data_IF_092383942175
#
_entry.id   IF_092383942175
#
_cell.length_a   1.000
_cell.length_b   1.000
_cell.length_c   1.000
_cell.angle_alpha   90.00
_cell.angle_beta   90.00
_cell.angle_gamma   90.00
#
_symmetry.space_group_name_H-M   'P 1'
#
loop_
_entity.id
_entity.type
_entity.pdbx_description
1 polymer ?
#
# COMPACT_ATOMS: atom_id res chain seq x y z
N UNK A 1 35.96 19.59 -45.25
CA UNK A 1 34.78 20.17 -46.35
C UNK A 1 33.49 20.05 -46.35
N UNK A 2 32.77 20.93 -45.47
CA UNK A 2 31.65 21.76 -45.64
C UNK A 2 30.27 20.52 -45.63
N UNK A 3 29.67 20.94 -45.02
CA UNK A 3 29.18 22.08 -44.61
C UNK A 3 27.91 21.85 -43.65
N UNK A 4 27.55 23.00 -42.90
CA UNK A 4 26.17 23.58 -42.29
C UNK A 4 24.94 23.65 -42.37
N UNK A 5 24.15 23.60 -42.68
CA UNK A 5 22.37 24.19 -43.02
C UNK A 5 21.91 24.58 -41.89
N UNK A 6 21.83 25.82 -41.35
CA UNK A 6 20.47 26.16 -40.57
C UNK A 6 19.14 25.80 -41.30
N UNK A 7 18.03 25.65 -40.30
CA UNK A 7 17.09 25.57 -40.71
C UNK A 7 16.54 27.15 -39.94
N UNK A 8 15.75 28.08 -39.99
CA UNK A 8 14.87 29.00 -39.17
C UNK A 8 13.88 28.64 -38.69
N UNK A 9 13.42 29.55 -37.72
CA UNK A 9 12.64 29.79 -37.23
C UNK A 9 11.08 30.55 -37.82
N UNK A 10 9.87 29.74 -37.17
CA UNK A 10 8.73 30.68 -38.06
C UNK A 10 7.94 30.76 -36.61
N UNK A 11 8.22 31.98 -35.99
CA UNK A 11 6.57 32.52 -34.96
C UNK A 11 5.98 33.10 -35.58
N UNK A 12 4.64 31.99 -35.00
CA UNK A 12 2.53 32.46 -35.31
C UNK A 12 2.42 33.11 -34.02
N UNK A 13 2.35 34.19 -33.78
CA UNK A 13 1.45 34.93 -32.73
C UNK A 13 0.05 34.67 -32.87
N UNK A 14 -0.78 34.17 -32.14
CA UNK A 14 -1.98 34.10 -31.68
C UNK A 14 -2.54 34.64 -30.85
N UNK A 15 -3.13 35.46 -30.51
CA UNK A 15 -3.54 36.68 -29.79
C UNK A 15 -4.82 35.64 -29.51
N UNK A 16 -4.75 35.45 -27.84
CA UNK A 16 -6.27 34.99 -27.39
C UNK A 16 -6.71 36.06 -26.36
N UNK A 17 -7.54 36.96 -26.65
CA UNK A 17 -8.19 37.70 -25.55
C UNK A 17 -8.47 36.99 -24.10
N UNK A 18 -8.25 37.03 -22.94
CA UNK A 18 -8.43 37.33 -21.61
C UNK A 18 -9.81 37.47 -21.11
N UNK A 19 -10.47 37.33 -21.15
CA UNK A 19 -11.58 37.68 -20.48
C UNK A 19 -11.42 37.67 -18.82
N UNK A 20 -11.00 38.41 -18.52
CA UNK A 20 -10.89 38.28 -16.23
C UNK A 20 -11.97 38.75 -16.06
N UNK A 21 -12.54 37.23 -15.30
CA UNK A 21 -13.53 37.23 -14.69
C UNK A 21 -13.07 37.32 -12.66
N UNK A 22 -12.87 38.41 -12.47
CA UNK A 22 -12.68 38.31 -10.68
C UNK A 22 -13.66 37.37 -10.12
N UNK A 23 -13.41 36.54 -9.53
CA UNK A 23 -13.96 35.30 -8.05
C UNK A 23 -13.25 35.74 -6.99
N UNK A 24 -14.36 36.21 -6.34
CA UNK A 24 -13.61 36.92 -5.32
C UNK A 24 -13.52 35.50 -4.46
N UNK A 25 -12.09 35.24 -3.54
CA UNK A 25 -11.34 34.03 -2.89
C UNK A 25 -12.36 34.42 -1.55
N UNK A 26 -13.24 33.62 -0.95
CA UNK A 26 -13.92 33.40 0.27
C UNK A 26 -12.88 32.58 1.41
N UNK A 27 -12.66 32.95 2.21
CA UNK A 27 -11.80 32.61 3.80
C UNK A 27 -10.89 31.23 3.31
N UNK A 28 -10.30 30.59 2.65
CA UNK A 28 -10.20 29.53 2.97
C UNK A 28 -10.01 28.95 3.72
N UNK A 29 -10.63 27.82 4.65
CA UNK A 29 -10.22 27.01 5.80
C UNK A 29 -8.86 26.16 5.23
N UNK A 30 -7.94 26.45 5.45
CA UNK A 30 -6.55 25.71 5.63
C UNK A 30 -6.94 24.63 6.15
N UNK A 31 -6.59 23.53 4.29
CA UNK A 31 -6.62 21.94 4.48
C UNK A 31 -5.92 21.58 5.75
N UNK A 32 -6.02 20.66 6.43
CA UNK A 32 -5.08 19.94 7.75
C UNK A 32 -3.84 19.77 6.74
N UNK A 33 -3.13 20.62 6.90
CA UNK A 33 -1.64 20.40 6.23
C UNK A 33 -1.48 18.94 7.09
N UNK A 34 -0.38 18.31 5.62
CA UNK A 34 0.47 17.28 5.54
C UNK A 34 1.48 17.97 6.80
N UNK A 35 1.10 17.76 8.30
CA UNK A 35 1.49 18.50 9.36
C UNK A 35 3.15 17.99 9.72
N UNK A 36 3.37 19.14 9.37
CA UNK A 36 5.05 18.83 10.22
C UNK A 36 5.03 18.28 11.29
N UNK A 37 4.41 17.20 12.45
CA UNK A 37 4.39 16.69 13.52
C UNK A 37 5.81 16.29 13.51
N UNK A 38 6.35 16.50 14.88
CA UNK A 38 7.66 16.00 15.43
C UNK A 38 7.85 14.24 15.42
N UNK A 39 8.16 14.04 14.03
CA UNK A 39 8.51 12.43 13.97
C UNK A 39 9.63 11.91 15.28
N UNK A 40 9.15 11.97 16.70
CA UNK A 40 10.02 11.46 17.50
C UNK A 40 8.41 11.00 18.24
N UNK A 41 8.69 9.20 17.77
CA UNK A 41 7.60 8.78 18.29
C UNK A 41 7.64 8.78 20.01
N UNK A 42 6.21 8.64 20.50
CA UNK A 42 5.84 8.73 21.89
C UNK A 42 6.81 7.40 22.56
N UNK A 43 7.82 7.78 23.64
CA UNK A 43 8.46 7.31 24.93
C UNK A 43 6.36 6.55 25.76
N UNK A 44 7.40 5.33 25.74
CA UNK A 44 6.37 4.53 26.57
C UNK A 44 4.49 3.60 26.25
N UNK A 45 4.63 4.13 24.58
CA UNK A 45 3.39 2.71 24.46
C UNK A 45 4.02 2.22 22.40
N UNK A 46 2.74 1.61 21.90
CA UNK A 46 3.23 0.98 20.56
C UNK A 46 2.97 2.20 19.54
N UNK A 47 4.43 1.47 18.94
CA UNK A 47 4.62 3.21 17.68
C UNK A 47 3.54 2.83 16.86
N UNK A 48 3.06 4.17 16.32
CA UNK A 48 2.05 4.02 15.01
C UNK A 48 2.46 5.40 14.44
N UNK A 49 3.27 5.37 13.15
CA UNK A 49 3.32 5.92 12.04
C UNK A 49 2.17 7.45 12.18
N UNK A 50 2.94 8.90 12.41
CA UNK A 50 2.70 10.09 13.33
C UNK A 50 1.81 10.99 11.60
N UNK A 51 2.12 10.02 10.49
CA UNK A 51 1.44 10.21 8.93
C UNK A 51 0.61 9.58 9.03
N UNK A 52 -0.20 9.53 8.17
CA UNK A 52 -1.79 9.55 7.82
C UNK A 52 -1.77 8.40 6.15
N UNK A 53 -0.41 8.92 5.37
CA UNK A 53 -0.33 8.43 4.13
C UNK A 53 0.98 8.43 3.32
N UNK A 54 1.46 7.43 2.33
CA UNK A 54 2.56 6.96 2.22
C UNK A 54 2.67 6.73 1.01
N UNK A 55 3.90 6.26 0.58
CA UNK A 55 4.27 6.14 -0.80
C UNK A 55 4.75 4.08 -0.88
N UNK A 56 4.05 3.64 -1.17
CA UNK A 56 4.81 2.17 -1.50
C UNK A 56 5.73 2.15 -2.30
N UNK A 57 6.54 1.02 -2.48
CA UNK A 57 7.67 1.03 -3.41
C UNK A 57 7.54 -0.12 -4.41
N UNK A 58 6.72 -1.15 -3.77
CA UNK A 58 6.51 -2.14 -4.93
C UNK A 58 6.41 -1.70 -6.55
N UNK A 59 5.81 -1.14 -7.35
CA UNK A 59 6.55 -0.39 -8.57
C UNK A 59 7.61 -0.10 -8.90
N UNK A 60 8.35 0.72 -8.05
CA UNK A 60 9.91 0.86 -7.55
C UNK A 60 10.59 -0.18 -7.40
N UNK A 61 10.32 -1.38 -7.64
CA UNK A 61 11.04 -2.46 -7.27
C UNK A 61 11.04 -3.45 -9.05
N UNK A 62 10.28 -2.40 -9.91
CA UNK A 62 9.66 -3.40 -11.63
C UNK A 62 8.67 -4.15 -11.00
N UNK A 63 8.32 -4.29 -10.65
CA UNK A 63 6.77 -5.71 -10.34
C UNK A 63 6.28 -5.64 -11.59
N UNK A 64 5.76 -4.66 -12.25
CA UNK A 64 4.93 -5.07 -13.31
C UNK A 64 5.36 -4.77 -14.70
N UNK A 65 6.11 -3.95 -14.68
CA UNK A 65 7.01 -3.18 -15.83
C UNK A 65 8.56 -2.78 -15.53
N UNK A 66 8.98 -2.55 -16.47
CA UNK A 66 10.74 -2.20 -16.30
C UNK A 66 10.27 -0.32 -15.90
N UNK A 67 10.71 0.20 -14.89
CA UNK A 67 10.84 1.71 -14.87
C UNK A 67 12.42 1.87 -14.93
N UNK A 68 12.69 2.92 -15.08
CA UNK A 68 14.51 3.55 -15.37
C UNK A 68 14.17 3.79 -14.09
N UNK A 69 15.36 4.28 -13.51
CA UNK A 69 16.71 4.79 -12.60
C UNK A 69 15.92 6.21 -12.56
N UNK A 70 15.71 6.76 -13.42
CA UNK A 70 15.27 8.25 -13.34
C UNK A 70 13.98 8.53 -12.99
N UNK A 71 13.11 7.81 -13.84
CA UNK A 71 12.14 7.20 -13.68
C UNK A 71 11.35 7.36 -12.39
N UNK A 72 12.29 6.22 -11.70
CA UNK A 72 12.06 5.80 -10.33
C UNK A 72 12.60 7.28 -9.21
N UNK A 73 13.34 7.59 -9.34
CA UNK A 73 14.03 9.08 -8.81
C UNK A 73 12.81 10.20 -8.99
N UNK A 74 12.59 10.36 -10.17
CA UNK A 74 11.31 11.52 -10.54
C UNK A 74 10.41 11.26 -9.70
N UNK A 75 9.19 9.95 -9.55
CA UNK A 75 8.60 9.03 -8.51
C UNK A 75 8.72 9.65 -7.20
N UNK A 76 10.11 9.52 -6.51
CA UNK A 76 10.11 9.78 -5.53
C UNK A 76 10.69 11.30 -5.06
N UNK A 77 11.35 11.75 -5.89
CA UNK A 77 11.10 13.38 -5.70
C UNK A 77 9.83 14.42 -5.76
N UNK A 78 8.74 13.66 -7.01
CA UNK A 78 7.29 14.09 -6.62
C UNK A 78 6.87 14.01 -5.31
N UNK A 79 6.71 12.69 -5.19
CA UNK A 79 6.60 12.19 -3.76
C UNK A 79 6.23 13.42 -2.49
N UNK A 80 8.13 13.33 -2.09
CA UNK A 80 9.04 14.71 -1.78
C UNK A 80 8.25 15.70 -1.91
N UNK A 81 8.10 16.29 -2.28
CA UNK A 81 7.86 17.62 -3.08
C UNK A 81 6.41 18.36 -3.10
N UNK A 82 5.57 17.27 -3.08
CA UNK A 82 4.05 16.92 -2.63
C UNK A 82 3.72 16.80 -1.23
N UNK A 83 4.91 16.74 -0.21
CA UNK A 83 4.88 16.41 0.93
C UNK A 83 4.34 15.26 1.93
N UNK A 84 4.91 13.80 1.24
CA UNK A 84 4.72 13.07 1.39
C UNK A 84 6.24 12.34 1.98
N UNK A 85 5.70 11.52 3.48
CA UNK A 85 6.77 11.78 4.58
C UNK A 85 7.05 10.18 4.64
N UNK A 86 6.16 9.31 4.32
CA UNK A 86 6.18 7.61 4.77
C UNK A 86 6.74 7.24 3.26
N UNK A 87 7.78 6.49 3.88
CA UNK A 87 7.97 5.48 2.72
C UNK A 87 8.01 4.52 3.41
N UNK A 88 7.37 3.05 2.14
CA UNK A 88 7.17 1.68 2.45
C UNK A 88 8.01 1.24 1.69
N UNK A 89 9.20 -0.12 2.19
CA UNK A 89 10.13 -0.42 0.71
C UNK A 89 10.08 -1.72 1.60
N UNK A 90 10.87 -3.45 0.53
CA UNK A 90 11.03 -4.54 1.24
C UNK A 90 12.27 -4.80 0.12
N UNK A 91 13.17 -5.62 1.02
CA UNK A 91 14.31 -6.61 0.32
C UNK A 91 13.36 -7.27 -1.33
N UNK A 92 12.22 -8.04 -0.85
CA UNK A 92 11.47 -8.72 -1.85
C UNK A 92 11.21 -7.73 -3.44
N UNK A 93 10.65 -6.56 -2.68
CA UNK A 93 10.76 -5.65 -4.49
C UNK A 93 11.05 -5.34 -5.02
N UNK A 94 11.34 -6.44 -6.09
CA UNK A 94 12.48 -5.94 -7.17
C UNK A 94 14.08 -6.80 -6.74
N UNK A 95 14.08 -7.74 -5.47
CA UNK A 95 15.21 -8.12 -5.17
C UNK A 95 16.50 -7.41 -4.37
N UNK A 96 15.81 -6.21 -4.00
CA UNK A 96 16.52 -5.21 -3.59
C UNK A 96 16.41 -3.87 -4.44
N UNK A 97 16.45 -3.62 -5.53
CA UNK A 97 15.84 -2.92 -6.58
C UNK A 97 15.27 -1.55 -5.79
N UNK A 98 14.14 -1.61 -5.74
CA UNK A 98 13.61 -1.29 -4.73
C UNK A 98 14.55 0.16 -3.64
N UNK A 99 14.75 -0.87 -2.83
CA UNK A 99 15.74 -0.33 -1.42
C UNK A 99 16.40 0.45 -1.79
N UNK A 100 17.68 0.17 -3.17
CA UNK A 100 18.63 0.68 -3.89
C UNK A 100 18.04 2.24 -4.24
N UNK A 101 16.90 2.22 -4.79
CA UNK A 101 16.46 3.77 -5.40
C UNK A 101 15.96 4.14 -4.01
N UNK A 102 14.92 4.23 -3.13
CA UNK A 102 14.70 4.64 -2.24
C UNK A 102 16.19 5.34 -0.90
N UNK A 103 17.03 4.49 -0.95
CA UNK A 103 18.48 4.66 -0.28
C UNK A 103 19.11 5.91 -1.42
N UNK A 104 19.11 5.78 -2.73
CA UNK A 104 19.59 6.39 -3.80
C UNK A 104 18.98 8.08 -3.52
N UNK A 105 17.46 7.80 -3.47
CA UNK A 105 17.03 9.68 -3.50
C UNK A 105 16.82 9.97 -1.43
N UNK A 106 16.94 8.94 -0.59
CA UNK A 106 16.36 9.39 0.62
C UNK A 106 18.22 10.05 1.33
N UNK A 107 19.08 9.41 0.92
CA UNK A 107 20.13 9.52 1.47
C UNK A 107 20.79 11.38 1.75
N UNK A 108 19.91 12.17 0.92
CA UNK A 108 20.49 13.67 0.91
C UNK A 108 19.21 14.23 1.59
N UNK A 109 18.32 13.24 2.19
CA UNK A 109 17.11 13.99 2.93
C UNK A 109 17.74 13.95 4.66
N UNK A 110 17.22 14.31 5.66
CA UNK A 110 17.34 14.81 6.97
C UNK A 110 16.97 13.37 7.41
N UNK A 111 17.10 12.45 8.06
CA UNK A 111 16.37 11.46 8.68
C UNK A 111 15.39 11.53 9.64
N UNK A 112 15.54 12.56 10.13
CA UNK A 112 14.06 12.94 10.73
C UNK A 112 13.05 13.43 10.45
N UNK A 113 13.17 13.43 9.15
CA UNK A 113 12.09 14.14 8.10
C UNK A 113 11.26 13.40 7.82
N UNK A 114 11.45 11.93 7.62
CA UNK A 114 10.45 10.86 6.98
C UNK A 114 10.50 9.86 7.71
N UNK A 115 9.21 8.99 7.81
CA UNK A 115 8.88 7.87 8.30
C UNK A 115 9.34 6.51 7.11
N UNK A 116 10.28 5.48 7.28
CA UNK A 116 10.80 4.75 6.69
C UNK A 116 10.58 3.15 7.41
N UNK A 117 9.53 1.84 6.70
CA UNK A 117 9.35 0.83 6.78
C UNK A 117 10.37 0.00 5.76
N UNK A 118 10.36 -0.95 5.96
CA UNK A 118 11.12 -2.19 5.35
C UNK A 118 10.27 -3.34 5.94
N UNK A 119 11.37 -4.62 5.21
CA UNK A 119 10.62 -6.09 5.80
C UNK A 119 11.20 -6.96 5.24
N UNK A 120 11.40 -8.32 6.69
CA UNK A 120 12.01 -8.95 6.97
C UNK A 120 11.77 -10.15 6.46
N UNK A 121 12.65 -11.64 6.73
CA UNK A 121 12.43 -12.72 6.93
C UNK A 121 12.49 -13.19 5.41
N UNK A 122 13.03 -12.61 4.82
CA UNK A 122 13.60 -12.36 3.00
C UNK A 122 14.97 -11.87 2.87
N UNK A 123 16.24 -13.05 3.07
CA UNK A 123 17.47 -12.56 2.54
C UNK A 123 17.43 -12.75 1.08
N UNK A 124 18.26 -11.91 0.80
CA UNK A 124 19.21 -11.60 -0.28
C UNK A 124 20.30 -12.09 -0.65
N UNK A 125 20.33 -13.37 -1.11
CA UNK A 125 21.83 -13.68 -1.81
C UNK A 125 22.29 -13.57 -3.21
N UNK A 126 23.21 -12.95 -3.64
CA UNK A 126 23.68 -12.84 -5.11
C UNK A 126 23.75 -14.09 -5.58
N UNK A 127 23.91 -14.53 -6.92
CA UNK A 127 23.46 -15.90 -7.28
C UNK A 127 23.90 -15.52 -9.04
N UNK A 128 25.07 -15.91 -9.50
CA UNK A 128 25.32 -16.28 -11.06
C UNK A 128 23.86 -17.31 -12.02
N UNK A 129 23.31 -18.04 -10.83
CA UNK A 129 21.91 -18.68 -11.04
C UNK A 129 20.66 -17.79 -10.68
N UNK A 130 20.07 -17.41 -11.35
CA UNK A 130 19.04 -16.06 -11.03
C UNK A 130 17.62 -17.32 -11.28
N UNK A 131 17.13 -17.61 -10.24
CA UNK A 131 16.31 -18.43 -10.22
C UNK A 131 14.71 -17.55 -10.38
N UNK A 132 15.23 -16.65 -9.32
CA UNK A 132 14.18 -15.73 -8.84
C UNK A 132 13.83 -14.58 -10.11
N UNK A 133 14.39 -14.94 -11.24
CA UNK A 133 13.53 -13.97 -12.25
C UNK A 133 12.41 -14.48 -12.72
N UNK A 134 11.88 -15.42 -12.75
CA UNK A 134 10.56 -15.93 -12.62
C UNK A 134 9.72 -15.26 -11.64
N UNK A 135 10.00 -14.69 -10.44
CA UNK A 135 9.38 -13.78 -9.88
C UNK A 135 9.09 -12.31 -10.03
N UNK A 136 10.37 -12.01 -10.31
CA UNK A 136 10.65 -10.24 -10.97
C UNK A 136 10.70 -10.49 -12.69
N UNK A 137 10.42 -10.73 -13.10
CA UNK A 137 11.05 -10.44 -14.81
C UNK A 137 11.59 -9.79 -15.11
N UNK A 138 11.10 -8.57 -14.68
CA UNK A 138 11.33 -6.73 -15.16
C UNK A 138 12.83 -6.53 -14.12
N UNK A 139 13.08 -7.08 -13.07
CA UNK A 139 14.34 -6.58 -11.96
C UNK A 139 15.39 -7.09 -13.37
N UNK A 140 16.65 -6.28 -13.04
CA UNK A 140 17.60 -6.77 -13.32
C UNK A 140 18.55 -7.27 -12.11
N UNK A 141 18.03 -7.42 -10.76
CA UNK A 141 18.55 -7.80 -9.38
C UNK A 141 19.67 -8.78 -9.66
N UNK A 142 20.46 -9.76 -9.42
CA UNK A 142 21.16 -11.01 -9.96
C UNK A 142 20.87 -11.75 -8.46
N UNK A 143 19.85 -11.50 -7.32
CA UNK A 143 19.56 -11.56 -6.20
C UNK A 143 18.54 -13.05 -6.24
N UNK A 144 18.84 -13.84 -5.53
CA UNK A 144 17.53 -14.91 -4.78
C UNK A 144 17.40 -14.81 -3.85
N UNK A 145 16.50 -15.27 -3.33
CA UNK A 145 15.71 -15.03 -2.42
C UNK A 145 15.76 -16.13 -1.19
N UNK A 146 16.34 -16.22 0.22
CA UNK A 146 16.26 -17.39 0.90
C UNK A 146 15.17 -16.19 2.42
N UNK A 147 14.60 -17.71 2.46
CA UNK A 147 13.36 -17.58 3.90
C UNK A 147 13.99 -17.63 4.94
N UNK A 148 14.01 -17.09 5.81
CA UNK A 148 14.67 -16.72 7.14
C UNK A 148 14.04 -16.16 7.95
N UNK A 149 13.31 -16.35 8.94
CA UNK A 149 12.68 -15.69 10.46
C UNK A 149 13.32 -16.18 11.46
N UNK A 150 13.92 -16.64 11.67
CA UNK A 150 15.16 -16.99 12.65
C UNK A 150 15.53 -15.37 13.09
N UNK A 151 15.98 -15.37 14.12
CA UNK A 151 16.80 -14.05 15.15
C UNK A 151 17.58 -13.50 14.48
N UNK A 152 18.71 -14.48 14.35
CA UNK A 152 20.07 -13.83 13.24
C UNK A 152 19.27 -13.62 11.97
N UNK A 153 17.99 -14.33 11.16
CA UNK A 153 18.09 -13.83 9.83
C UNK A 153 17.40 -12.73 9.59
N UNK A 154 16.65 -12.55 10.70
CA UNK A 154 15.90 -10.98 10.89
C UNK A 154 16.63 -10.17 10.92
N UNK A 155 17.65 -10.04 12.38
CA UNK A 155 18.80 -9.34 12.91
C UNK A 155 19.50 -9.10 11.27
N UNK A 156 19.95 -9.54 10.60
CA UNK A 156 20.90 -9.58 8.91
C UNK A 156 19.97 -8.83 8.04
N UNK A 157 18.78 -9.52 8.03
CA UNK A 157 17.56 -9.08 7.10
C UNK A 157 17.42 -7.35 7.21
N UNK A 158 17.63 -6.70 8.81
CA UNK A 158 17.50 -5.55 9.03
C UNK A 158 18.73 -4.96 8.78
N UNK A 159 20.03 -5.08 9.17
CA UNK A 159 21.60 -4.70 8.81
C UNK A 159 22.02 -4.86 7.43
N UNK A 160 21.03 -5.57 6.58
CA UNK A 160 21.58 -5.39 4.83
C UNK A 160 20.28 -4.64 4.27
N UNK A 161 19.30 -4.18 4.94
CA UNK A 161 18.72 -3.31 4.47
C UNK A 161 18.57 -1.83 4.59
N UNK A 162 19.21 -1.86 5.95
CA UNK A 162 19.92 -0.47 6.21
C UNK A 162 21.26 0.26 5.49
N UNK A 163 22.11 -0.97 4.95
CA UNK A 163 23.19 -0.86 4.15
C UNK A 163 22.49 -0.29 2.51
N UNK A 164 21.32 -1.38 1.82
CA UNK A 164 20.84 -0.95 0.83
C UNK A 164 20.38 0.27 0.57
N UNK A 165 19.85 1.07 1.72
CA UNK A 165 18.52 2.33 1.73
C UNK A 165 19.81 3.48 2.13
N UNK A 166 21.41 2.85 2.85
CA UNK A 166 22.23 4.02 3.52
C UNK A 166 21.76 4.64 4.71
N UNK A 167 20.90 4.14 4.98
CA UNK A 167 20.39 5.07 6.30
C UNK A 167 20.91 4.37 7.81
N UNK A 168 20.35 5.16 8.77
CA UNK A 168 21.05 4.37 10.10
C UNK A 168 20.03 3.65 11.01
N UNK A 169 18.77 3.96 10.66
CA UNK A 169 17.43 3.09 11.39
C UNK A 169 16.39 2.75 10.59
N UNK A 170 15.51 1.97 10.57
CA UNK A 170 14.17 1.72 10.66
C UNK A 170 13.49 2.25 11.44
N UNK A 171 12.26 3.06 10.74
CA UNK A 171 10.98 3.44 11.65
C UNK A 171 10.19 2.28 12.09
N UNK A 172 9.99 1.77 10.72
CA UNK A 172 8.78 -0.35 11.26
C UNK A 172 9.37 -1.27 10.39
N UNK A 173 9.54 -2.06 10.78
CA UNK A 173 10.14 -3.69 10.44
C UNK A 173 8.82 -4.45 10.60
N UNK A 174 8.23 -5.06 9.05
CA UNK A 174 7.05 -5.51 8.84
C UNK A 174 7.77 -7.17 9.07
N UNK A 175 7.43 -8.21 9.42
CA UNK A 175 7.62 -9.42 9.19
C UNK A 175 6.93 -10.21 8.09
N UNK A 176 7.59 -10.50 6.43
CA UNK A 176 6.65 -10.74 5.79
C UNK A 176 6.56 -11.49 5.06
N UNK A 177 5.33 -11.85 4.89
CA UNK A 177 4.70 -12.66 4.31
C UNK A 177 4.55 -14.35 4.73
N UNK A 178 4.60 -14.38 6.03
CA UNK A 178 4.66 -15.42 6.89
C UNK A 178 3.00 -15.88 6.79
N UNK A 179 2.19 -16.53 5.93
CA UNK A 179 0.77 -16.21 5.30
C UNK A 179 0.51 -17.23 4.50
N UNK A 180 -0.53 -18.70 4.57
CA UNK A 180 -1.17 -19.81 3.81
C UNK A 180 -1.21 -18.82 2.09
N UNK A 181 -1.25 -17.86 1.56
CA UNK A 181 -1.02 -17.65 0.08
C UNK A 181 0.41 -17.37 -0.47
N UNK A 182 1.50 -17.73 1.01
CA UNK A 182 3.07 -17.16 0.21
C UNK A 182 3.07 -19.20 -0.12
N UNK A 183 3.42 -19.62 -1.64
CA UNK A 183 3.43 -20.67 -2.15
C UNK A 183 5.04 -20.80 -1.77
N UNK A 184 5.73 -20.00 -1.75
CA UNK A 184 7.13 -20.14 -1.84
C UNK A 184 7.68 -20.24 -0.35
N UNK A 185 7.04 -20.46 0.83
CA UNK A 185 7.48 -21.07 1.53
C UNK A 185 8.01 -22.29 2.05
N UNK A 186 9.10 -22.52 2.33
CA UNK A 186 9.87 -24.05 2.63
C UNK A 186 9.12 -24.62 3.23
N UNK A 187 8.28 -24.01 3.78
CA UNK A 187 7.43 -25.24 4.98
C UNK A 187 6.02 -24.52 5.29
N UNK A 188 4.74 -25.07 5.63
CA UNK A 188 3.82 -24.81 6.18
C UNK A 188 4.18 -23.28 6.46
N UNK A 189 3.10 -22.25 6.51
CA UNK A 189 3.13 -21.06 7.05
C UNK A 189 3.22 -20.92 8.43
N UNK A 190 2.31 -22.28 9.27
CA UNK A 190 2.26 -22.27 10.60
C UNK A 190 3.56 -22.60 11.48
N UNK A 191 4.72 -23.38 10.64
CA UNK A 191 5.80 -23.63 11.19
C UNK A 191 6.69 -22.39 10.86
N UNK A 192 6.63 -22.09 9.95
CA UNK A 192 7.11 -20.39 9.93
C UNK A 192 7.22 -19.86 10.93
N UNK A 193 5.93 -19.59 11.15
CA UNK A 193 4.77 -18.28 12.00
C UNK A 193 6.08 -19.22 13.75
N UNK A 194 6.07 -20.36 13.98
CA UNK A 194 6.27 -20.96 15.03
C UNK A 194 8.10 -20.00 14.97
N UNK A 195 8.32 -20.43 14.18
CA UNK A 195 10.11 -19.91 13.98
C UNK A 195 10.44 -18.41 14.08
N UNK A 196 9.41 -18.01 13.37
CA UNK A 196 9.46 -16.11 14.18
C UNK A 196 8.78 -15.62 15.43
N UNK A 197 7.77 -16.69 16.15
CA UNK A 197 7.19 -16.47 17.42
C UNK A 197 8.57 -16.54 18.09
N UNK A 198 9.68 -17.41 18.23
CA UNK A 198 10.43 -17.97 18.99
C UNK A 198 11.99 -17.09 18.78
N UNK A 199 11.57 -16.74 17.24
CA UNK A 199 13.00 -15.89 16.90
C UNK A 199 12.83 -14.54 16.33
N UNK A 200 12.21 -14.56 15.61
CA UNK A 200 11.85 -13.05 14.87
C UNK A 200 12.09 -11.68 15.89
N UNK A 201 10.29 -12.62 16.09
CA UNK A 201 9.43 -10.90 16.90
C UNK A 201 10.56 -10.91 18.10
N UNK A 202 11.04 -12.02 19.15
CA UNK A 202 12.12 -11.44 20.21
C UNK A 202 12.93 -10.75 19.91
N UNK A 203 13.76 -10.89 18.43
CA UNK A 203 14.79 -10.10 18.23
C UNK A 203 14.31 -8.42 17.56
N UNK A 204 13.33 -8.47 16.96
CA UNK A 204 12.47 -7.39 16.82
C UNK A 204 12.34 -6.40 18.04
N UNK A 205 12.05 -7.08 19.28
CA UNK A 205 11.86 -6.11 20.57
C UNK A 205 13.27 -5.93 21.09
N UNK A 206 14.51 -6.86 20.94
CA UNK A 206 15.47 -6.57 21.36
C UNK A 206 16.21 -5.35 20.30
N UNK A 207 15.83 -5.20 18.81
CA UNK A 207 16.58 -4.17 17.78
C UNK A 207 15.93 -2.69 18.38
N UNK A 208 14.10 -2.74 18.82
CA UNK A 208 13.64 -1.32 19.49
C UNK A 208 14.40 -1.51 20.86
N UNK A 209 14.28 -1.90 21.33
CA UNK A 209 15.63 -1.37 22.34
C UNK A 209 16.78 -0.84 22.33
N UNK A 210 17.57 -1.29 21.52
CA UNK A 210 19.10 -0.77 20.87
C UNK A 210 18.70 0.30 19.85
N UNK A 211 17.28 0.90 19.77
CA UNK A 211 17.08 2.27 18.70
C UNK A 211 17.55 1.88 17.33
N UNK A 212 17.55 0.57 16.70
CA UNK A 212 17.87 0.55 15.34
C UNK A 212 16.63 0.60 14.95
N UNK A 213 15.54 0.09 15.46
CA UNK A 213 14.14 0.20 14.94
C UNK A 213 13.12 0.80 15.93
N UNK A 214 12.23 1.70 15.54
CA UNK A 214 11.27 2.20 16.47
C UNK A 214 9.93 1.23 16.96
N UNK A 215 9.58 0.52 15.81
CA UNK A 215 8.27 -0.09 16.02
C UNK A 215 8.84 -1.45 14.94
N UNK A 216 7.67 -2.90 15.40
CA UNK A 216 7.41 -4.19 14.36
C UNK A 216 5.97 -4.29 14.40
N UNK A 217 5.70 -5.25 13.11
CA UNK A 217 4.67 -5.73 13.28
C UNK A 217 4.85 -7.05 12.09
N UNK A 218 4.20 -7.55 11.42
CA UNK A 218 3.57 -8.17 10.55
C UNK A 218 2.95 -7.49 9.20
N UNK A 219 3.57 -8.01 8.09
CA UNK A 219 3.21 -7.39 6.47
C UNK A 219 2.70 -8.78 5.56
N UNK A 220 1.25 -8.67 5.77
CA UNK A 220 0.61 -10.12 4.93
C UNK A 220 -0.35 -9.69 4.26
N UNK A 221 -1.11 -10.57 3.56
CA UNK A 221 -2.46 -10.50 2.58
C UNK A 221 -3.62 -11.30 2.78
N UNK A 222 -3.50 -11.91 4.31
CA UNK A 222 -4.37 -12.95 4.86
C UNK A 222 -4.70 -12.63 6.13
N UNK A 223 -5.24 -13.22 6.82
CA UNK A 223 -6.25 -12.73 8.11
C UNK A 223 -5.38 -13.60 9.17
N UNK A 224 -5.14 -14.81 8.96
CA UNK A 224 -4.88 -15.75 9.72
C UNK A 224 -3.83 -15.20 10.59
N UNK A 225 -2.48 -14.79 10.16
CA UNK A 225 -1.20 -14.78 10.75
C UNK A 225 -1.26 -13.43 11.50
N UNK A 226 -2.08 -12.38 10.84
CA UNK A 226 -2.39 -11.23 12.15
C UNK A 226 -3.12 -11.72 13.18
N UNK A 227 -4.27 -12.29 12.95
CA UNK A 227 -5.31 -12.79 14.12
C UNK A 227 -3.91 -13.44 15.55
N UNK A 228 -3.40 -14.27 14.75
CA UNK A 228 -2.67 -14.94 15.31
C UNK A 228 -1.07 -14.18 16.40
N UNK A 229 -0.92 -13.11 15.09
CA UNK A 229 0.06 -12.05 15.71
C UNK A 229 -0.16 -11.77 16.82
N UNK A 230 -1.17 -10.90 17.16
CA UNK A 230 -2.29 -10.19 18.05
C UNK A 230 -2.66 -10.61 19.39
N UNK A 231 -2.61 -12.24 18.80
CA UNK A 231 -3.17 -13.27 20.45
C UNK A 231 -1.61 -13.63 21.39
N UNK A 232 -0.91 -13.66 20.15
CA UNK A 232 0.53 -14.61 20.71
C UNK A 232 1.45 -13.84 20.92
N UNK A 233 1.78 -12.29 20.52
CA UNK A 233 2.77 -11.77 20.16
C UNK A 233 2.75 -10.08 20.85
N UNK A 234 3.09 -9.34 21.01
CA UNK A 234 2.65 -7.66 21.51
C UNK A 234 3.03 -6.50 19.82
N UNK A 235 2.40 -7.28 18.53
CA UNK A 235 3.56 -6.12 17.55
C UNK A 235 3.08 -4.09 17.85
N UNK A 236 3.73 -3.45 17.43
CA UNK A 236 3.62 -2.55 17.58
C UNK A 236 2.18 -1.62 16.81
N UNK A 237 2.38 -2.06 14.84
CA UNK A 237 1.54 -2.18 14.36
C UNK A 237 2.09 -2.82 13.19
N UNK A 238 0.79 -3.86 12.34
CA UNK A 238 0.95 -4.44 11.50
C UNK A 238 0.64 -4.12 9.93
N UNK A 239 0.95 -4.49 9.07
CA UNK A 239 0.73 -4.43 7.42
C UNK A 239 -0.04 -5.14 7.31
N UNK A 240 -1.51 -4.34 6.32
CA UNK A 240 -2.49 -5.65 5.87
C UNK A 240 -3.20 -4.89 4.59
N UNK A 241 -2.38 -5.81 3.90
CA UNK A 241 -2.42 -5.57 2.56
C UNK A 241 -3.80 -6.91 1.92
N UNK A 242 -4.20 -6.24 0.76
CA UNK A 242 -5.52 -7.05 0.10
C UNK A 242 -6.72 -7.67 0.81
N UNK A 243 -6.93 -7.08 2.18
CA UNK A 243 -8.10 -7.24 3.21
C UNK A 243 -8.98 -6.13 3.53
N UNK A 244 -8.17 -5.27 3.22
CA UNK A 244 -9.34 -3.61 3.49
C UNK A 244 -9.53 -2.65 2.16
N UNK A 245 -10.06 -2.70 1.12
CA UNK A 245 -10.47 -1.95 -0.24
C UNK A 245 -12.04 -1.85 0.22
N UNK A 246 -12.47 -0.68 -1.18
CA UNK A 246 -13.72 -0.33 -1.32
C UNK A 246 -14.43 -1.52 -1.90
N UNK A 247 -13.50 -2.52 -2.87
CA UNK A 247 -14.13 -3.59 -3.08
C UNK A 247 -14.53 -4.62 -2.40
N UNK A 248 -13.67 -5.31 -1.83
CA UNK A 248 -13.86 -6.15 -0.62
C UNK A 248 -12.90 -5.38 1.04
N UNK A 249 -13.69 -5.80 1.99
CA UNK A 249 -13.58 -5.62 3.16
C UNK A 249 -14.63 -5.73 4.03
N UNK A 250 -15.08 -6.94 3.98
CA UNK A 250 -16.14 -7.33 4.83
C UNK A 250 -15.70 -8.38 5.75
N UNK A 251 -14.28 -9.51 5.67
CA UNK A 251 -13.63 -10.04 6.40
C UNK A 251 -12.63 -9.03 7.66
N UNK A 252 -11.95 -8.18 7.05
CA UNK A 252 -11.28 -6.99 7.80
C UNK A 252 -12.02 -6.83 9.10
N UNK A 253 -13.35 -5.90 8.53
CA UNK A 253 -14.36 -4.96 9.39
C UNK A 253 -14.99 -6.19 10.64
N UNK A 254 -15.17 -7.67 10.29
CA UNK A 254 -16.23 -8.59 10.86
C UNK A 254 -15.37 -9.23 11.84
N UNK A 255 -13.75 -9.61 11.31
CA UNK A 255 -12.87 -10.84 12.02
C UNK A 255 -11.53 -9.96 12.61
N UNK A 256 -11.08 -9.14 11.54
CA UNK A 256 -9.44 -8.25 12.00
C UNK A 256 -9.41 -7.55 12.65
N UNK A 257 -10.45 -6.30 12.54
CA UNK A 257 -10.86 -5.22 13.28
C UNK A 257 -11.24 -4.91 14.73
N UNK A 258 -12.39 -5.94 14.83
CA UNK A 258 -12.70 -6.37 16.08
C UNK A 258 -11.48 -6.77 17.41
N UNK A 259 -10.43 -8.02 16.87
CA UNK A 259 -9.26 -8.19 17.23
C UNK A 259 -8.38 -7.14 17.28
N UNK A 260 -7.99 -6.41 16.59
CA UNK A 260 -6.81 -5.32 16.61
C UNK A 260 -7.49 -4.36 17.18
N UNK A 261 -9.07 -3.96 17.94
CA UNK A 261 -9.14 -2.63 18.67
C UNK A 261 -8.84 -3.67 20.21
N UNK A 262 -9.05 -4.74 20.73
CA UNK A 262 -8.90 -5.38 21.83
C UNK A 262 -7.62 -5.71 22.25
N UNK A 263 -6.77 -5.58 21.63
CA UNK A 263 -5.25 -5.86 21.35
C UNK A 263 -4.88 -4.33 21.47
N UNK A 264 -5.03 -3.08 21.18
CA UNK A 264 -4.84 -2.04 20.72
C UNK A 264 -3.79 -2.04 19.63
N UNK A 265 -3.97 -3.06 18.58
CA UNK A 265 -3.26 -2.92 17.50
C UNK A 265 -3.50 -2.33 16.00
N UNK A 266 -2.61 -1.02 15.36
CA UNK A 266 -3.12 -0.46 14.25
C UNK A 266 -2.60 -1.18 13.28
N UNK A 267 -3.31 -0.14 11.75
CA UNK A 267 -2.70 -0.91 10.55
C UNK A 267 -2.08 0.07 9.42
N UNK A 268 -0.97 -0.56 9.06
CA UNK A 268 -0.96 0.66 7.52
C UNK A 268 -1.43 -0.48 6.66
N UNK A 269 -2.51 0.24 6.11
CA UNK A 269 -3.67 -0.50 5.07
C UNK A 269 -2.72 -0.49 3.60
N UNK A 270 -2.39 -1.41 3.16
CA UNK A 270 -1.96 -1.91 1.64
C UNK A 270 -3.22 -1.85 0.58
N UNK A 271 -2.73 -2.06 -0.57
CA UNK A 271 -3.21 -2.47 -1.85
C UNK A 271 -5.14 -1.75 -1.88
N UNK A 272 -5.45 -0.93 -1.26
CA UNK A 272 -6.47 0.16 -1.22
C UNK A 272 -6.97 0.75 -2.49
N UNK A 273 -6.24 0.86 -3.74
CA UNK A 273 -6.43 0.46 -5.00
C UNK A 273 -6.54 -0.52 -6.02
N UNK A 274 -6.62 -1.83 -5.33
CA UNK A 274 -6.57 -3.23 -5.70
C UNK A 274 -5.31 -3.43 -6.66
N UNK A 275 -4.49 -2.92 -6.77
CA UNK A 275 -3.30 -2.94 -7.98
C UNK A 275 -3.71 -2.17 -9.02
N UNK A 276 -4.47 -1.26 -8.68
CA UNK A 276 -4.51 -0.64 -9.75
C UNK A 276 -5.93 -0.61 -10.14
N UNK A 277 -7.18 -1.97 -9.64
CA UNK A 277 -7.95 -2.41 -9.93
C UNK A 277 -9.26 -1.33 -10.33
N UNK A 278 -9.40 -0.35 -9.30
CA UNK A 278 -10.30 0.49 -9.42
C UNK A 278 -9.77 1.40 -9.89
N UNK A 279 -8.77 1.82 -10.07
CA UNK A 279 -8.55 3.05 -11.49
C UNK A 279 -8.95 2.51 -12.92
N UNK A 280 -9.14 1.26 -12.89
CA UNK A 280 -9.49 0.95 -14.21
C UNK A 280 -8.40 -0.60 -14.90
N UNK A 281 -7.37 -0.59 -14.24
CA UNK A 281 -5.94 -1.79 -14.71
C UNK A 281 -6.71 -3.00 -14.89
N UNK A 282 -6.55 -3.40 -15.52
CA UNK A 282 -7.01 -5.39 -15.77
C UNK A 282 -6.33 -6.05 -15.08
N UNK A 283 -5.89 -5.77 -13.73
CA UNK A 283 -5.18 -6.45 -12.84
C UNK A 283 -6.17 -6.27 -11.40
N UNK A 284 -6.17 -7.46 -10.59
CA UNK A 284 -6.96 -7.57 -9.34
C UNK A 284 -5.79 -7.77 -8.12
N UNK A 285 -5.33 -7.22 -7.69
CA UNK A 285 -4.85 -7.89 -6.20
C UNK A 285 -3.12 -7.56 -6.80
N UNK A 286 -2.23 -8.92 -6.05
CA UNK A 286 -0.93 -9.31 -6.32
C UNK A 286 -1.39 -10.97 -6.77
N UNK A 287 0.18 -11.64 -6.87
CA UNK A 287 -0.39 -13.43 -7.44
C UNK A 287 -0.47 -14.04 -8.92
N UNK A 288 -0.68 -15.14 -8.50
CA UNK A 288 -0.94 -15.89 -10.29
C UNK A 288 -2.03 -15.35 -10.89
N UNK A 289 -3.04 -15.34 -10.20
CA UNK A 289 -4.52 -15.11 -10.82
C UNK A 289 -5.13 -13.59 -10.63
N UNK A 290 -4.13 -12.80 -10.80
CA UNK A 290 -4.30 -10.93 -10.88
C UNK A 290 -5.26 -10.77 -12.13
N UNK A 291 -5.05 -11.32 -13.21
CA UNK A 291 -5.81 -11.25 -14.13
C UNK A 291 -7.05 -12.15 -14.39
N UNK A 292 -6.88 -12.82 -14.10
CA UNK A 292 -8.78 -13.80 -13.78
C UNK A 292 -9.30 -13.11 -13.10
N UNK A 293 -9.87 -11.93 -13.32
CA UNK A 293 -10.40 -11.26 -12.16
C UNK A 293 -12.39 -12.15 -11.71
N UNK A 294 -12.62 -12.14 -10.97
CA UNK A 294 -13.72 -12.85 -10.92
C UNK A 294 -15.12 -11.69 -11.21
N UNK A 295 -16.10 -11.84 -11.74
CA UNK A 295 -17.01 -11.55 -12.52
C UNK A 295 -17.69 -10.35 -11.63
N UNK A 296 -18.06 -11.16 -10.19
CA UNK A 296 -18.14 -10.07 -9.30
C UNK A 296 -17.46 -8.55 -8.56
N UNK A 297 -16.54 -8.59 -8.65
CA UNK A 297 -15.54 -7.56 -8.93
C UNK A 297 -15.58 -6.80 -9.89
N UNK A 298 -16.07 -6.89 -10.80
CA UNK A 298 -16.06 -6.03 -11.90
C UNK A 298 -17.06 -5.62 -11.76
N UNK A 299 -18.13 -6.48 -11.68
CA UNK A 299 -19.89 -5.54 -11.58
C UNK A 299 -19.89 -4.39 -9.92
N UNK A 300 -19.29 -4.81 -9.27
CA UNK A 300 -19.36 -4.35 -8.04
C UNK A 300 -18.48 -2.84 -7.96
N UNK A 301 -17.26 -3.24 -8.87
CA UNK A 301 -16.55 -1.65 -9.59
C UNK A 301 -17.33 -0.94 -10.56
N UNK A 302 -18.06 -1.54 -11.81
CA UNK A 302 -19.14 -1.06 -12.37
C UNK A 302 -20.14 -0.15 -11.17
N UNK A 303 -20.85 -0.70 -10.48
CA UNK A 303 -21.87 0.12 -9.94
C UNK A 303 -21.38 1.33 -8.89
N UNK A 304 -19.93 0.81 -8.13
CA UNK A 304 -19.27 2.64 -7.23
C UNK A 304 -18.94 3.31 -8.51
N UNK A 305 -18.75 2.68 -9.53
CA UNK A 305 -18.43 4.36 -10.48
C UNK A 305 -19.32 5.15 -11.00
N UNK A 306 -20.33 4.04 -11.45
CA UNK A 306 -22.22 4.43 -11.45
C UNK A 306 -22.34 5.75 -10.58
N UNK A 307 -22.30 5.25 -8.97
CA UNK A 307 -22.68 5.98 -8.34
C UNK A 307 -21.88 7.02 -7.78
N UNK A 308 -20.47 7.11 -8.11
CA UNK A 308 -19.13 7.69 -7.70
C UNK A 308 -19.78 8.71 -8.70
N UNK A 309 -20.36 8.92 -10.39
CA UNK A 309 -20.23 9.73 -11.12
C UNK A 309 -21.58 10.81 -10.60
N UNK A 310 -23.09 9.64 -9.83
CA UNK A 310 -23.84 10.89 -10.03
C UNK A 310 -23.44 12.16 -8.74
N UNK A 311 -22.01 11.66 -7.68
CA UNK A 311 -21.69 12.71 -7.41
C UNK A 311 -20.75 13.69 -7.61
N UNK A 312 -20.40 13.29 -8.73
CA UNK A 312 -18.81 13.83 -9.55
C UNK A 312 -17.79 13.41 -8.27
N UNK A 313 -17.71 12.45 -7.60
CA UNK A 313 -16.76 11.30 -6.71
C UNK A 313 -15.91 10.98 -8.18
N UNK A 314 -14.63 11.20 -7.99
CA UNK A 314 -13.69 10.11 -8.71
C UNK A 314 -13.77 9.02 -7.72
N UNK A 315 -13.95 8.08 -7.89
CA UNK A 315 -13.29 6.27 -7.41
C UNK A 315 -11.91 6.24 -7.06
N UNK A 316 -11.06 6.51 -7.27
CA UNK A 316 -9.82 6.30 -6.85
C UNK A 316 -10.00 6.96 -5.50
N UNK A 317 -9.86 7.99 -5.54
CA UNK A 317 -10.77 9.24 -4.46
C UNK A 317 -11.28 8.90 -3.18
N UNK A 318 -12.40 8.29 -3.77
CA UNK A 318 -13.25 7.36 -2.93
C UNK A 318 -13.09 6.10 -2.08
N UNK A 319 -12.19 5.07 -2.98
CA UNK A 319 -11.39 3.95 -2.48
C UNK A 319 -10.13 4.58 -1.41
N UNK A 320 -9.02 5.38 -1.65
CA UNK A 320 -8.34 5.78 -0.29
C UNK A 320 -8.82 6.76 0.52
N UNK A 321 -9.90 7.39 0.69
CA UNK A 321 -10.71 7.62 1.69
C UNK A 321 -11.66 6.35 2.75
N UNK A 322 -12.26 5.69 1.76
CA UNK A 322 -12.39 4.54 2.22
C UNK A 322 -11.47 3.65 3.30
N UNK A 323 -10.48 3.51 2.37
CA UNK A 323 -9.14 2.51 3.44
C UNK A 323 -8.89 3.06 4.54
N UNK A 324 -8.99 4.92 4.63
CA UNK A 324 -8.17 5.98 5.43
C UNK A 324 -8.94 5.67 6.74
N UNK A 325 -10.22 5.85 6.07
CA UNK A 325 -11.42 5.78 7.31
C UNK A 325 -11.66 5.35 8.96
N UNK A 326 -11.03 3.61 8.74
CA UNK A 326 -11.25 3.13 10.15
C UNK A 326 -10.30 3.60 11.28
N UNK A 327 -10.52 3.51 12.33
CA UNK A 327 -10.05 4.32 13.59
C UNK A 327 -9.08 2.83 14.00
N UNK A 328 -9.12 1.69 12.86
CA UNK A 328 -7.63 1.22 13.44
C UNK A 328 -6.63 1.46 12.25
N UNK A 329 -7.15 2.22 11.06
CA UNK A 329 -5.98 2.63 10.19
C UNK A 329 -5.10 3.95 10.58
N UNK A 330 -3.64 3.27 11.04
CA UNK A 330 -2.68 4.38 11.32
C UNK A 330 -2.26 5.23 9.91
N UNK A 331 -2.47 4.00 8.67
CA UNK A 331 -1.41 5.18 7.65
C UNK A 331 -2.43 4.51 6.30
N UNK A 332 -2.40 4.43 4.99
CA UNK A 332 -2.03 4.10 3.90
C UNK A 332 -0.85 4.29 3.12
N UNK A 333 -0.52 3.17 2.26
CA UNK A 333 0.67 2.94 1.51
C UNK A 333 -0.20 3.34 0.42
N UNK A 334 0.64 3.75 -0.57
CA UNK A 334 -0.05 3.72 -2.09
C UNK A 334 1.22 3.77 -2.79
N UNK A 335 1.13 2.52 -3.56
CA UNK A 335 2.35 2.50 -4.87
C UNK A 335 1.76 3.58 -5.94
N UNK A 336 2.91 3.98 -6.28
CA UNK A 336 2.79 4.80 -7.56
C UNK A 336 4.18 4.35 -9.01
N UNK A 337 4.38 4.72 -9.53
CA UNK A 337 4.98 4.36 -10.60
C UNK A 337 5.60 5.57 -11.53
N UNK A 338 5.32 6.99 -11.50
CA UNK A 338 5.49 7.94 -11.93
C UNK A 338 4.97 9.21 -11.09
N UNK A 339 5.62 10.37 -11.67
CA UNK A 339 4.80 11.69 -10.91
C UNK A 339 3.42 11.61 -10.64
N UNK A 340 2.89 11.90 -12.55
CA UNK A 340 1.40 12.05 -11.90
C UNK A 340 0.76 11.00 -11.40
N UNK A 341 1.17 9.64 -11.20
CA UNK A 341 0.69 8.73 -10.10
C UNK A 341 0.55 9.37 -8.69
N UNK A 342 1.46 9.97 -7.79
CA UNK A 342 1.98 10.45 -6.94
C UNK A 342 0.86 11.63 -6.98
N UNK A 343 1.07 12.50 -7.63
CA UNK A 343 0.10 13.65 -7.49
C UNK A 343 -1.32 13.73 -7.61
N UNK A 344 -1.73 12.57 -8.40
CA UNK A 344 -3.33 12.36 -8.43
C UNK A 344 -3.64 11.31 -7.14
N UNK A 345 -2.41 10.54 -6.59
CA UNK A 345 -2.57 10.39 -5.40
C UNK A 345 -3.12 11.04 -4.19
N UNK A 346 -1.98 11.99 -4.16
CA UNK A 346 -1.89 12.96 -2.68
C UNK A 346 -3.51 14.01 -3.01
N UNK A 347 -3.66 14.60 -4.52
CA UNK A 347 -4.87 15.18 -5.18
C UNK A 347 -5.83 14.10 -4.20
N UNK A 348 -6.23 13.22 -4.15
CA UNK A 348 -7.17 12.34 -3.57
C UNK A 348 -7.57 12.39 -2.45
N UNK A 349 -6.38 12.53 -1.65
CA UNK A 349 -6.13 12.59 -0.37
C UNK A 349 -6.39 13.83 0.46
N UNK A 350 -6.58 14.61 -0.48
CA UNK A 350 -6.49 16.27 0.04
C UNK A 350 -7.89 16.89 -0.56
N UNK A 351 -8.73 16.10 -1.50
CA UNK A 351 -9.97 16.00 -1.58
C UNK A 351 -11.39 15.68 -0.82
N UNK A 352 -12.68 16.11 -0.90
CA UNK A 352 -13.41 16.06 -0.10
C UNK A 352 -14.84 15.67 -1.08
N UNK A 353 -15.03 14.35 -0.17
CA UNK A 353 -16.16 13.49 -0.63
C UNK A 353 -17.65 13.49 -0.49
N UNK A 354 -18.73 14.15 -0.97
CA UNK A 354 -19.82 14.47 -0.76
C UNK A 354 -20.48 13.55 0.73
N UNK A 355 -21.00 13.81 1.95
CA UNK A 355 -21.36 12.80 2.63
C UNK A 355 -22.57 11.73 2.04
N UNK A 356 -23.64 12.49 1.15
CA UNK A 356 -24.58 11.83 0.03
C UNK A 356 -24.16 10.67 -0.85
N UNK A 357 -22.86 10.62 -0.90
CA UNK A 357 -22.21 9.43 -2.10
C UNK A 357 -21.98 8.36 -0.49
N UNK A 358 -21.71 8.63 0.54
CA UNK A 358 -20.91 7.24 1.42
C UNK A 358 -22.41 6.70 2.09
N UNK A 359 -23.97 7.68 2.07
CA UNK A 359 -24.92 7.84 2.55
C UNK A 359 -25.90 6.46 1.13
N UNK A 360 -25.35 7.04 -0.07
CA UNK A 360 -25.88 5.93 -1.15
C UNK A 360 -25.51 4.80 -1.22
N UNK A 361 -24.01 4.76 -1.00
CA UNK A 361 -23.00 3.92 -0.81
C UNK A 361 -23.58 2.54 0.12
N UNK A 362 -24.17 2.89 1.24
CA UNK A 362 -25.14 2.53 2.52
C UNK A 362 -26.06 1.49 1.86
N UNK A 363 -27.14 2.45 1.35
CA UNK A 363 -28.03 1.96 0.88
C UNK A 363 -28.14 0.96 -0.24
N UNK A 364 -27.42 0.72 -1.44
CA UNK A 364 -27.18 0.30 -2.24
C UNK A 364 -26.37 -0.80 -1.90
N UNK A 365 -25.55 -0.63 -0.58
CA UNK A 365 -25.18 -2.42 -0.07
C UNK A 365 -26.15 -2.82 0.59
N UNK A 366 -27.01 -2.10 1.46
CA UNK A 366 -28.56 -2.70 1.93
C UNK A 366 -29.62 -3.46 0.94
N UNK A 367 -29.86 -2.50 0.10
CA UNK A 367 -30.44 -3.27 -0.88
C UNK A 367 -30.37 -4.38 -1.75
N UNK A 368 -28.98 -4.57 -2.11
CA UNK A 368 -28.30 -6.04 -2.58
C UNK A 368 -28.47 -6.55 -1.15
N UNK A 369 -27.98 -6.84 -0.09
CA UNK A 369 -28.49 -8.09 1.16
C UNK A 369 -29.79 -8.45 1.11
N UNK A 370 -30.79 -7.23 0.68
CA UNK A 370 -32.62 -7.57 1.10
C UNK A 370 -32.84 -8.70 -0.52
N UNK A 371 -32.03 -8.22 -1.04
CA UNK A 371 -31.81 -8.87 -2.14
C UNK A 371 -31.94 -10.63 -2.39
N UNK A 372 -30.54 -10.33 -1.80
CA UNK A 372 -30.38 -12.07 -1.69
C UNK A 372 -30.89 -12.67 -0.44
N UNK A 373 -31.03 -11.83 0.63
CA UNK A 373 -31.78 -12.50 1.39
C UNK A 373 -33.07 -13.16 1.05
N UNK A 374 -33.82 -12.05 -0.14
CA UNK A 374 -35.51 -12.63 -0.35
C UNK A 374 -35.39 -13.60 -1.82
N UNK A 375 -34.49 -13.81 -2.39
CA UNK A 375 -33.89 -14.94 -3.11
C UNK A 375 -33.38 -16.82 -2.34
N UNK A 376 -33.33 -16.58 -0.94
CA UNK A 376 -32.82 -17.31 -0.14
C UNK A 376 -34.16 -18.01 0.56
N UNK A 377 -35.34 -17.38 0.15
CA UNK A 377 -36.38 -17.70 1.20
C UNK A 377 -37.10 -18.99 0.25
N UNK A 378 -37.42 -20.15 0.70
CA UNK A 378 -38.22 -21.74 0.17
C UNK A 378 -38.89 -21.18 -0.34
N UNK A 379 -39.69 -20.44 0.13
CA UNK A 379 -40.85 -20.06 0.05
C UNK A 379 -41.83 -19.09 -1.32
N UNK A 380 -40.85 -19.26 -2.39
CA UNK A 380 -40.78 -18.47 -3.57
C UNK A 380 -40.70 -19.55 -4.61
N UNK A 381 -40.38 -20.78 -4.39
CA UNK A 381 -40.01 -21.94 -5.54
C UNK A 381 -41.70 -22.61 -5.81
N UNK A 382 -42.54 -22.09 -4.82
CA UNK A 382 -44.03 -23.12 -4.76
C UNK A 382 -45.31 -22.51 -5.26
N UNK A 383 -44.70 -20.80 -5.17
CA UNK A 383 -46.07 -19.64 -6.34
C UNK A 383 -45.73 -20.07 -8.08
N UNK A 384 -44.51 -20.71 -8.36
CA UNK A 384 -44.61 -21.18 -9.58
C UNK A 384 -45.58 -22.27 -10.29
N UNK A 385 -45.72 -23.05 -9.20
CA UNK A 385 -46.04 -24.39 -9.89
C UNK A 385 -47.60 -24.28 -9.70
N UNK A 386 -48.41 -23.65 -10.00
CA UNK A 386 -49.88 -23.81 -9.76
C UNK A 386 -50.52 -22.71 -10.11
N UNK A 387 -50.91 -23.07 -11.34
CA UNK A 387 -51.60 -22.36 -12.31
C UNK A 387 -52.19 -23.36 -13.70
N UNK A 388 -53.66 -23.64 -13.71
CA UNK A 388 -54.12 -24.45 -14.22
C UNK A 388 -53.92 -24.21 -15.84
#
# INVERSE_FOLDING_TARGET
MTSRRNFLSIATTGSVLAAGGLLAAAPGIAAPGIGTQSMTGQSGGKYVPPVKFGLGGVPLGNEFEVITDEDAYATLDAAWSAGVRYYDVSPWYGLGLAERRFGYYLHSKNRDEYILSSKVGKLLKASTQNDARSMFPFSPSPNNVVFDYTADGVRRSVEDSLQRLGVSHLDIVFVHDISPDNALLPTPWQQQFEIALQGAFPALDRMKAEGIIRGWGIGVNTPEPILRVMQEADPDVCLLASQYSLIDHANALNSIFPVARQHDVKFVIGSSLNAGFISGSPRYNYGKNSWDIPRKYIDKREKLRAVAAQYGADLRTAALHFSAAPDVAAALIVGARGEEQVLANVTSMQARIPREFWDELKREAHRAKRADAGMKSPDNIHALRTSP
#
